data_IF_571658751795
#
_entry.id   IF_571658751795
#
_cell.length_a   1.000
_cell.length_b   1.000
_cell.length_c   1.000
_cell.angle_alpha   90.00
_cell.angle_beta   90.00
_cell.angle_gamma   90.00
#
_symmetry.space_group_name_H-M   'P 1'
#
loop_
_entity.id
_entity.type
_entity.pdbx_description
1 polymer ?
#
# COMPACT_ATOMS: atom_id res chain seq x y z
N UNK A 1 -10.30 50.21 -6.95
CA UNK A 1 -10.95 49.53 -7.36
C UNK A 1 -10.35 48.08 -7.73
N UNK A 2 -9.07 47.93 -8.96
CA UNK A 2 -8.59 46.62 -9.50
C UNK A 2 -7.78 46.02 -7.99
N UNK A 3 -7.14 46.81 -7.16
CA UNK A 3 -6.25 46.43 -6.16
C UNK A 3 -7.14 45.80 -5.31
N UNK A 4 -8.45 46.00 -5.05
CA UNK A 4 -9.00 44.67 -3.98
C UNK A 4 -9.68 43.67 -4.60
N UNK A 5 -9.84 43.88 -6.22
CA UNK A 5 -10.68 42.73 -7.11
C UNK A 5 -8.91 41.36 -6.72
N UNK A 6 -7.86 41.80 -7.27
CA UNK A 6 -6.54 40.95 -6.90
C UNK A 6 -6.65 40.49 -5.54
N UNK A 7 -6.62 41.37 -4.51
CA UNK A 7 -6.76 40.16 -3.00
C UNK A 7 -7.86 39.33 -3.42
N UNK A 8 -8.76 39.99 -3.53
CA UNK A 8 -10.11 38.96 -3.95
C UNK A 8 -9.70 37.71 -4.53
N UNK A 9 -9.23 38.24 -5.56
CA UNK A 9 -8.81 35.95 -6.12
C UNK A 9 -7.30 35.84 -5.75
N UNK A 10 -6.60 36.20 -4.83
CA UNK A 10 -6.02 36.11 -4.14
C UNK A 10 -6.41 35.08 -2.88
N UNK A 11 -7.24 35.41 -2.54
CA UNK A 11 -8.37 34.98 -1.68
C UNK A 11 -8.86 33.61 -1.94
N UNK A 12 -9.34 33.64 -2.90
CA UNK A 12 -10.51 32.65 -3.39
C UNK A 12 -9.48 31.54 -3.65
N UNK A 13 -8.18 31.96 -4.45
CA UNK A 13 -7.19 30.94 -4.85
C UNK A 13 -6.78 30.07 -3.36
N UNK A 14 -6.30 30.73 -2.50
CA UNK A 14 -5.90 30.18 -1.25
C UNK A 14 -7.09 29.54 -0.42
N UNK A 15 -8.03 29.48 -0.71
CA UNK A 15 -9.00 28.73 -0.05
C UNK A 15 -9.64 27.52 -0.69
N UNK A 16 -9.40 27.88 -1.87
CA UNK A 16 -9.32 26.27 -3.21
C UNK A 16 -8.47 25.17 -3.02
N UNK A 17 -7.22 26.01 -2.71
CA UNK A 17 -5.69 25.30 -2.14
C UNK A 17 -5.73 24.26 -0.79
N UNK A 18 -6.97 25.21 0.19
CA UNK A 18 -7.04 24.78 1.81
C UNK A 18 -7.94 23.70 1.20
N UNK A 19 -8.97 24.09 1.03
CA UNK A 19 -10.31 23.40 0.86
C UNK A 19 -10.02 21.97 -0.12
N UNK A 20 -8.90 22.04 -1.17
CA UNK A 20 -8.60 20.64 -2.16
C UNK A 20 -7.54 19.88 -0.80
N UNK A 21 -6.88 20.01 -0.09
CA UNK A 21 -6.08 19.92 0.88
C UNK A 21 -6.78 19.05 2.35
N UNK A 22 -7.93 19.61 2.66
CA UNK A 22 -8.64 19.01 3.59
C UNK A 22 -9.59 17.78 2.78
N UNK A 23 -9.66 17.93 1.56
CA UNK A 23 -11.08 16.72 1.02
C UNK A 23 -10.00 15.38 0.52
N UNK A 24 -8.46 16.02 0.32
CA UNK A 24 -8.01 14.78 0.27
C UNK A 24 -7.35 13.84 1.45
N UNK A 25 -7.06 14.64 2.57
CA UNK A 25 -6.86 14.64 4.15
C UNK A 25 -7.96 13.51 4.27
N UNK A 26 -9.12 14.10 4.25
CA UNK A 26 -10.71 13.32 4.48
C UNK A 26 -11.34 12.37 3.73
N UNK A 27 -10.10 12.03 2.82
CA UNK A 27 -10.33 10.11 2.12
C UNK A 27 -10.19 9.17 2.99
N UNK A 28 -10.77 8.63 3.52
CA UNK A 28 -10.35 7.42 4.29
C UNK A 28 -9.02 6.24 3.42
N UNK A 29 -8.07 6.67 3.82
CA UNK A 29 -6.53 5.90 3.45
C UNK A 29 -7.99 4.13 3.93
N UNK A 30 -7.87 3.95 2.84
CA UNK A 30 -8.47 2.33 2.88
C UNK A 30 -7.14 1.70 2.81
N UNK A 31 -6.66 1.31 4.67
CA UNK A 31 -5.89 0.17 4.58
C UNK A 31 -6.68 -0.64 4.51
N UNK A 32 -7.22 -1.67 3.09
CA UNK A 32 -8.14 -3.16 4.13
C UNK A 32 -6.84 -3.55 4.81
N UNK A 33 -7.43 -4.13 5.01
CA UNK A 33 -7.29 -4.96 6.37
C UNK A 33 -6.82 -6.07 6.14
N UNK A 34 -5.55 -6.93 6.43
CA UNK A 34 -4.49 -8.03 6.67
C UNK A 34 -5.81 -9.24 7.11
N UNK A 35 -6.67 -10.09 6.23
CA UNK A 35 -7.81 -10.93 6.77
C UNK A 35 -6.61 -12.12 6.89
N UNK A 36 -7.10 -12.93 7.63
CA UNK A 36 -6.48 -14.91 7.07
C UNK A 36 -7.02 -15.66 6.27
N UNK A 37 -6.52 -16.27 5.71
CA UNK A 37 -6.73 -16.83 4.44
C UNK A 37 -6.09 -18.20 4.88
N UNK A 38 -7.00 -19.49 4.04
CA UNK A 38 -6.24 -20.68 4.31
C UNK A 38 -4.84 -20.88 3.75
N UNK A 39 -4.36 -21.94 4.23
CA UNK A 39 -2.36 -21.98 4.22
C UNK A 39 -2.71 -22.87 2.55
N UNK A 40 -3.92 -23.90 2.78
CA UNK A 40 -4.01 -24.62 1.33
C UNK A 40 -4.59 -24.03 0.10
N UNK A 41 -4.94 -22.57 0.31
CA UNK A 41 -5.51 -21.51 -0.74
C UNK A 41 -4.25 -21.94 -1.98
N UNK A 42 -4.97 -21.92 -3.06
CA UNK A 42 -3.81 -22.02 -4.40
C UNK A 42 -2.91 -20.99 -4.08
N UNK A 43 -3.35 -19.73 -4.47
CA UNK A 43 -2.46 -18.35 -4.59
C UNK A 43 -1.57 -18.31 -3.28
N UNK A 44 -1.56 -18.91 -2.14
CA UNK A 44 -0.65 -18.66 -0.91
C UNK A 44 0.43 -19.78 -1.41
N UNK A 45 -0.02 -20.81 -2.44
CA UNK A 45 0.89 -22.13 -2.38
C UNK A 45 1.82 -21.26 -3.30
N UNK A 46 1.23 -20.43 -4.54
CA UNK A 46 2.17 -20.23 -5.22
C UNK A 46 2.79 -19.05 -5.09
N UNK A 47 2.55 -17.92 -4.04
CA UNK A 47 3.12 -16.90 -3.87
C UNK A 47 4.42 -17.58 -2.67
N UNK A 48 4.07 -18.29 -1.93
CA UNK A 48 4.94 -19.06 -1.21
C UNK A 48 6.26 -19.52 -2.47
N UNK A 49 5.69 -20.37 -3.44
CA UNK A 49 6.74 -20.68 -4.26
C UNK A 49 7.57 -19.81 -4.73
N UNK A 50 7.21 -18.79 -5.40
CA UNK A 50 7.62 -17.34 -5.76
C UNK A 50 8.68 -16.92 -4.80
N UNK A 51 8.21 -16.82 -3.56
CA UNK A 51 9.34 -16.20 -2.39
C UNK A 51 10.17 -17.06 -1.97
N UNK A 52 10.07 -18.61 -2.53
CA UNK A 52 11.23 -19.59 -2.00
C UNK A 52 11.84 -19.26 -3.08
N UNK A 53 11.88 -19.17 -4.30
CA UNK A 53 12.41 -19.15 -5.55
C UNK A 53 13.31 -17.92 -5.28
N UNK A 54 13.04 -16.73 -5.08
CA UNK A 54 13.63 -15.30 -5.05
C UNK A 54 14.44 -15.59 -3.43
N UNK A 55 14.33 -15.97 -2.18
CA UNK A 55 15.03 -16.39 -1.13
C UNK A 55 16.36 -17.05 -1.82
N UNK A 56 15.98 -18.46 -2.56
CA UNK A 56 17.44 -19.26 -2.58
C UNK A 56 18.26 -18.34 -3.66
N UNK A 57 17.53 -17.46 -4.46
CA UNK A 57 18.62 -16.79 -5.14
C UNK A 57 19.15 -15.78 -4.29
N UNK A 58 18.35 -15.18 -3.73
CA UNK A 58 19.14 -13.95 -2.84
C UNK A 58 20.26 -14.86 -1.94
N UNK A 59 19.77 -16.04 -1.78
CA UNK A 59 20.87 -16.28 -0.55
C UNK A 59 21.94 -16.74 -1.17
N UNK A 60 23.54 -16.60 -0.04
CA UNK A 60 24.75 -17.19 -0.32
C UNK A 60 25.21 -18.31 -0.08
N UNK A 61 24.44 -19.61 0.27
CA UNK A 61 24.27 -20.46 1.19
C UNK A 61 24.42 -21.34 -0.15
N UNK A 62 25.41 -22.77 -0.03
CA UNK A 62 25.58 -23.93 -1.13
C UNK A 62 24.55 -24.34 -1.34
N UNK A 63 23.95 -24.30 -0.04
CA UNK A 63 21.85 -25.68 -0.36
C UNK A 63 20.90 -24.74 -0.36
N UNK A 64 19.65 -25.67 -1.26
CA UNK A 64 19.27 -25.20 -1.12
C UNK A 64 17.90 -25.19 0.01
N UNK A 65 17.36 -24.24 0.44
CA UNK A 65 16.21 -24.24 1.63
C UNK A 65 14.40 -24.54 0.65
N UNK A 66 14.13 -24.78 1.57
CA UNK A 66 12.57 -25.41 1.64
C UNK A 66 11.64 -24.66 3.11
N UNK A 67 10.54 -24.43 2.55
CA UNK A 67 9.48 -24.39 3.36
C UNK A 67 9.02 -26.04 4.11
N UNK A 68 8.94 -25.74 5.64
CA UNK A 68 8.53 -27.22 6.25
C UNK A 68 7.06 -27.23 6.24
N UNK A 69 6.32 -25.56 7.27
CA UNK A 69 5.61 -25.52 7.41
C UNK A 69 5.43 -23.99 7.64
N UNK A 70 4.01 -23.36 6.91
CA UNK A 70 3.38 -22.12 7.10
C UNK A 70 2.98 -21.64 8.79
N UNK A 71 3.21 -21.11 8.92
CA UNK A 71 2.99 -20.52 10.55
C UNK A 71 1.52 -19.83 10.02
N UNK A 72 1.57 -19.10 9.06
CA UNK A 72 0.08 -17.93 9.07
C UNK A 72 -0.10 -17.77 7.72
N UNK A 73 -0.93 -16.80 6.88
CA UNK A 73 -1.50 -16.50 5.59
C UNK A 73 -2.43 -15.63 5.75
N UNK A 74 -1.72 -14.85 5.06
CA UNK A 74 -3.16 -13.28 4.81
C UNK A 74 -3.15 -12.57 3.64
N UNK A 75 -3.90 -11.92 3.22
CA UNK A 75 -4.30 -11.16 2.54
C UNK A 75 -4.76 -9.85 2.22
N UNK A 76 -4.25 -8.98 1.38
CA UNK A 76 -5.15 -7.15 1.91
C UNK A 76 -6.02 -7.20 0.31
#
# INVERSE_FOLDING_TARGET
>A
MARLCQALLLLMVTVALLSRRIQAQGSPKIIRKFQNISKSYVYVQQALWYAMKEYNKASKDSYYFRAVEILNSQEQ
#
